data_IF_820623586942
#
_entry.id   IF_820623586942
#
_cell.length_a   1.000
_cell.length_b   1.000
_cell.length_c   1.000
_cell.angle_alpha   90.00
_cell.angle_beta   90.00
_cell.angle_gamma   90.00
#
_symmetry.space_group_name_H-M   'P 1'
#
loop_
_entity.id
_entity.type
_entity.pdbx_description
1 polymer ?
#
# COMPACT_ATOMS: atom_id res chain seq x y z
N UNK A 1 2.32 -5.39 -7.63
CA UNK A 1 2.01 -6.79 -7.75
C UNK A 1 3.33 -7.59 -7.53
N UNK A 2 3.01 -7.86 -6.22
CA UNK A 2 4.36 -8.00 -5.35
C UNK A 2 4.42 -10.10 -5.84
N UNK A 3 3.44 -10.79 -5.63
CA UNK A 3 3.59 -12.27 -6.07
C UNK A 3 3.22 -13.03 -7.33
N UNK A 4 3.95 -12.36 -8.17
CA UNK A 4 3.46 -12.77 -9.96
C UNK A 4 3.44 -14.20 -10.24
N UNK A 5 4.43 -14.93 -9.28
CA UNK A 5 4.30 -16.61 -9.46
C UNK A 5 3.26 -17.34 -9.01
N UNK A 6 2.93 -17.13 -7.68
CA UNK A 6 1.98 -17.72 -6.73
C UNK A 6 0.49 -17.35 -7.41
N UNK A 7 0.53 -16.19 -7.77
CA UNK A 7 -0.85 -15.90 -9.40
C UNK A 7 -1.34 -16.56 -9.93
N UNK A 8 0.03 -17.08 -10.52
CA UNK A 8 -0.71 -18.15 -11.98
C UNK A 8 -0.83 -19.92 -11.17
N UNK A 9 -0.30 -19.87 -10.18
CA UNK A 9 -0.34 -21.30 -9.77
C UNK A 9 -2.26 -21.10 -9.19
N UNK A 10 -3.04 -20.04 -8.59
CA UNK A 10 -4.63 -19.79 -8.96
C UNK A 10 -5.33 -19.79 -9.70
N UNK A 11 -4.42 -18.81 -10.96
CA UNK A 11 -5.03 -18.77 -12.01
C UNK A 11 -5.13 -20.19 -12.69
N UNK A 12 -4.16 -21.10 -12.99
CA UNK A 12 -4.32 -22.28 -12.87
C UNK A 12 -5.24 -23.20 -12.16
N UNK A 13 -5.68 -23.36 -10.62
CA UNK A 13 -7.06 -23.56 -10.47
C UNK A 13 -6.48 -23.87 -9.04
N UNK A 14 -4.89 -23.63 -8.53
CA UNK A 14 -4.83 -23.72 -7.26
C UNK A 14 -5.52 -22.03 -5.96
N UNK A 15 -7.11 -22.45 -6.02
CA UNK A 15 -7.58 -21.23 -5.74
C UNK A 15 -7.88 -21.09 -4.33
N UNK A 16 -6.44 -21.95 -3.67
CA UNK A 16 -6.19 -21.60 -2.01
C UNK A 16 -4.49 -21.14 -2.15
N UNK A 17 -3.88 -21.01 -2.98
CA UNK A 17 -2.73 -21.11 -2.69
C UNK A 17 -2.14 -19.21 -1.97
N UNK A 18 -1.41 -19.37 -1.20
CA UNK A 18 -0.98 -17.82 -0.87
C UNK A 18 0.53 -17.34 -1.17
N UNK A 19 1.00 -18.30 -0.89
CA UNK A 19 2.90 -18.54 -1.31
C UNK A 19 3.11 -17.89 -2.76
N UNK A 20 4.51 -17.86 -2.58
CA UNK A 20 5.21 -17.87 -4.43
C UNK A 20 5.30 -18.93 -4.37
N UNK A 21 5.55 -18.79 -5.76
CA UNK A 21 5.85 -19.74 -6.72
C UNK A 21 7.28 -21.04 -6.13
N UNK A 22 7.91 -20.38 -5.16
CA UNK A 22 8.53 -21.75 -4.01
C UNK A 22 8.00 -22.10 -3.05
N UNK A 23 6.94 -21.71 -2.62
CA UNK A 23 6.06 -22.31 -1.63
C UNK A 23 6.41 -21.26 -0.35
N UNK A 24 7.07 -20.24 -0.49
CA UNK A 24 7.23 -19.38 0.84
C UNK A 24 6.49 -18.57 0.92
N UNK A 25 6.05 -17.80 1.76
CA UNK A 25 4.98 -16.91 2.48
C UNK A 25 6.20 -15.71 2.50
N UNK A 26 5.57 -14.94 1.21
CA UNK A 26 6.28 -13.52 1.16
C UNK A 26 5.70 -12.58 2.71
N UNK A 27 4.74 -12.61 3.40
CA UNK A 27 4.98 -12.03 4.74
C UNK A 27 5.02 -12.83 5.94
N UNK A 28 6.44 -13.78 6.03
CA UNK A 28 6.98 -14.29 6.77
C UNK A 28 8.44 -13.72 6.47
N UNK A 29 8.25 -14.01 5.66
CA UNK A 29 9.90 -13.83 4.97
C UNK A 29 10.74 -11.88 5.43
N UNK A 30 10.51 -11.60 6.11
CA UNK A 30 10.77 -10.44 6.28
C UNK A 30 11.99 -10.50 7.96
N UNK A 31 12.92 -9.65 8.00
CA UNK A 31 14.04 -10.01 9.31
C UNK A 31 13.57 -9.84 10.26
N UNK A 32 12.14 -9.06 10.82
CA UNK A 32 11.78 -9.06 12.63
C UNK A 32 11.51 -10.40 12.97
N UNK A 33 12.06 -10.79 14.08
CA UNK A 33 11.99 -12.02 14.58
C UNK A 33 11.70 -13.50 13.39
N UNK A 34 12.54 -13.26 12.21
CA UNK A 34 12.55 -14.53 11.57
C UNK A 34 12.67 -15.61 11.82
N UNK A 35 11.69 -16.40 11.21
CA UNK A 35 11.47 -17.99 11.88
C UNK A 35 11.49 -18.61 12.68
N UNK A 36 10.88 -17.76 13.45
CA UNK A 36 10.12 -17.91 15.14
C UNK A 36 8.93 -18.57 14.77
N UNK A 37 8.24 -19.55 15.31
CA UNK A 37 7.52 -20.47 14.95
C UNK A 37 6.19 -20.70 16.55
N UNK A 38 5.05 -20.13 16.14
CA UNK A 38 4.19 -19.59 17.33
C UNK A 38 3.73 -21.92 18.04
N UNK A 39 2.73 -21.79 18.66
CA UNK A 39 2.42 -23.32 18.87
C UNK A 39 1.62 -23.31 17.51
N UNK A 40 0.84 -23.05 17.01
CA UNK A 40 -0.58 -22.75 15.92
C UNK A 40 0.73 -23.13 14.30
N UNK A 41 2.02 -22.57 14.72
CA UNK A 41 2.55 -22.61 13.10
C UNK A 41 2.19 -23.98 12.46
N UNK A 42 2.08 -23.55 11.07
CA UNK A 42 1.80 -24.41 10.14
C UNK A 42 3.00 -24.31 9.12
N UNK A 43 3.90 -25.00 8.94
CA UNK A 43 4.88 -25.57 7.79
C UNK A 43 4.28 -25.00 6.62
N UNK A 44 3.37 -25.90 6.00
CA UNK A 44 2.83 -25.82 4.73
C UNK A 44 2.13 -24.36 4.23
N UNK A 45 1.87 -23.73 5.23
CA UNK A 45 1.31 -22.01 5.07
C UNK A 45 2.48 -20.90 5.20
N UNK A 46 2.93 -21.21 6.63
CA UNK A 46 3.76 -20.23 7.11
C UNK A 46 4.98 -20.79 6.54
N UNK A 47 5.87 -20.89 5.63
CA UNK A 47 6.84 -21.03 5.42
C UNK A 47 7.63 -20.03 5.59
N UNK A 48 8.60 -19.96 5.98
CA UNK A 48 9.25 -18.37 5.81
C UNK A 48 10.39 -18.19 4.97
N UNK A 49 10.61 -19.31 4.61
CA UNK A 49 11.86 -19.29 3.12
C UNK A 49 13.23 -20.18 3.74
N UNK A 50 14.28 -19.93 3.31
CA UNK A 50 15.57 -20.29 3.87
C UNK A 50 16.17 -19.45 4.62
N UNK A 51 15.83 -17.97 4.22
CA UNK A 51 16.34 -17.09 5.10
C UNK A 51 15.58 -15.71 5.16
N UNK A 52 15.58 -14.87 6.00
CA UNK A 52 15.46 -13.18 6.05
C UNK A 52 15.49 -12.97 4.65
N UNK A 53 14.70 -12.47 3.41
CA UNK A 53 14.60 -12.30 2.06
C UNK A 53 15.72 -12.84 1.61
N UNK A 54 15.02 -14.46 1.51
CA UNK A 54 15.72 -15.27 0.89
C UNK A 54 14.62 -15.20 -0.76
N UNK A 55 13.80 -14.79 -0.77
CA UNK A 55 12.93 -14.43 -2.15
C UNK A 55 13.03 -12.99 -2.62
N UNK A 56 13.49 -12.80 -4.10
CA UNK A 56 13.45 -11.67 -4.57
C UNK A 56 12.72 -11.00 -4.94
N UNK A 57 11.31 -11.43 -4.28
CA UNK A 57 10.45 -10.54 -3.93
C UNK A 57 10.70 -9.54 -2.65
N UNK A 58 10.64 -9.90 -1.27
CA UNK A 58 10.43 -8.74 -0.79
C UNK A 58 12.32 -8.83 -0.37
N UNK A 59 12.84 -8.79 -1.67
CA UNK A 59 14.50 -8.43 -2.07
C UNK A 59 14.00 -7.01 -2.45
N UNK A 60 13.56 -6.89 -3.44
CA UNK A 60 12.96 -5.75 -4.11
C UNK A 60 11.99 -4.96 -3.60
N UNK A 61 11.01 -4.98 -2.78
CA UNK A 61 10.14 -4.27 -1.65
C UNK A 61 11.23 -3.88 -0.41
N UNK A 62 11.95 -5.00 -0.34
CA UNK A 62 12.91 -3.52 0.73
C UNK A 62 13.40 -3.11 0.41
N UNK A 63 14.61 -3.24 -0.80
CA UNK A 63 15.13 -2.23 -1.75
C UNK A 63 14.42 -1.00 -1.56
N UNK A 64 13.21 -1.40 -2.25
CA UNK A 64 12.39 0.33 -3.13
C UNK A 64 12.52 0.77 -1.64
N UNK A 65 11.26 0.30 -0.26
CA UNK A 65 11.17 0.89 0.52
C UNK A 65 12.41 1.95 1.20
N UNK A 66 13.93 0.92 1.39
CA UNK A 66 15.15 1.84 1.82
C UNK A 66 15.21 2.91 0.84
N UNK A 67 14.99 3.14 -0.39
CA UNK A 67 15.73 3.76 -1.16
C UNK A 67 14.72 5.21 -1.78
N UNK A 68 13.16 4.82 -1.38
CA UNK A 68 12.17 5.37 -1.13
C UNK A 68 11.99 6.59 -0.48
N UNK A 69 12.44 5.82 0.85
CA UNK A 69 12.24 6.63 2.16
C UNK A 69 10.43 6.76 2.33
N UNK A 70 9.95 6.02 2.47
CA UNK A 70 8.58 6.37 2.93
C UNK A 70 8.11 6.94 4.23
N UNK A 71 6.88 7.73 4.42
CA UNK A 71 6.04 8.44 5.19
C UNK A 71 4.94 7.54 5.58
N UNK A 72 4.71 6.81 4.87
CA UNK A 72 3.57 5.75 4.92
C UNK A 72 3.55 4.90 4.21
N UNK A 73 3.46 3.59 4.88
CA UNK A 73 3.60 2.26 4.21
C UNK A 73 2.05 1.65 4.46
N UNK A 74 1.15 1.13 3.70
CA UNK A 74 0.20 0.10 3.01
C UNK A 74 0.45 -1.28 2.67
N UNK A 75 -0.02 -2.22 3.62
CA UNK A 75 0.66 -3.65 3.20
C UNK A 75 -1.72 -4.21 2.72
N UNK A 76 -1.47 -4.48 1.84
CA UNK A 76 -2.90 -4.81 1.52
C UNK A 76 -3.08 -6.11 0.79
N UNK A 77 -4.06 -7.13 1.91
CA UNK A 77 -4.84 -8.31 2.05
C UNK A 77 -6.05 -8.02 1.88
N UNK A 78 -6.28 -9.59 2.17
CA UNK A 78 -7.72 -10.02 2.20
C UNK A 78 -7.67 -11.94 2.85
N UNK A 79 -9.46 -11.20 3.26
CA UNK A 79 -9.70 -12.83 4.74
C UNK A 79 -10.27 -12.12 5.34
N UNK A 80 -10.39 -11.38 5.96
CA UNK A 80 -11.26 -10.58 6.71
C UNK A 80 -11.75 -8.81 6.52
N UNK A 81 -12.28 -8.06 7.08
CA UNK A 81 -12.12 -6.47 7.14
C UNK A 81 -12.06 -6.05 8.41
N UNK A 82 -10.20 -5.48 8.61
CA UNK A 82 -9.81 -5.12 9.71
C UNK A 82 -8.40 -4.00 9.09
N UNK A 83 -8.33 -3.05 9.94
CA UNK A 83 -7.38 -2.35 9.90
C UNK A 83 -6.02 -2.72 10.97
N UNK A 84 -4.88 -3.17 9.89
CA UNK A 84 -3.56 -3.50 11.31
C UNK A 84 -2.88 -2.15 11.36
N UNK A 85 -2.35 -1.77 12.82
CA UNK A 85 -0.62 -1.23 12.95
C UNK A 85 0.14 -2.38 13.86
N UNK A 86 1.53 -1.79 13.60
CA UNK A 86 2.07 -2.50 14.09
C UNK A 86 1.87 -2.74 15.73
N UNK A 87 2.40 -3.56 16.58
CA UNK A 87 3.17 -4.98 16.08
C UNK A 87 2.72 -6.13 15.50
N UNK A 88 2.80 -6.87 14.64
CA UNK A 88 2.38 -8.08 14.32
C UNK A 88 2.82 -9.25 14.89
N UNK A 89 4.21 -9.39 15.21
CA UNK A 89 4.74 -10.26 16.09
C UNK A 89 4.66 -10.34 17.57
N UNK A 90 4.22 -9.47 18.02
CA UNK A 90 4.13 -9.04 19.47
C UNK A 90 2.49 -8.94 20.07
N UNK A 91 2.42 -9.30 21.09
CA UNK A 91 1.09 -9.18 22.12
C UNK A 91 1.47 -7.71 22.67
N UNK A 92 1.61 -6.51 21.66
CA UNK A 92 1.76 -5.53 22.34
C UNK A 92 1.48 -4.38 21.50
N UNK A 93 0.46 -3.29 21.69
CA UNK A 93 1.10 -2.23 21.01
C UNK A 93 1.74 -1.08 20.49
N UNK A 94 2.54 -0.38 19.91
CA UNK A 94 3.14 0.22 20.22
C UNK A 94 2.95 1.33 21.01
N UNK A 95 4.27 2.16 21.75
CA UNK A 95 3.59 3.02 22.67
C UNK A 95 3.93 4.48 21.74
N UNK A 96 3.13 5.63 22.34
CA UNK A 96 3.57 7.39 22.30
C UNK A 96 3.28 7.63 20.70
N UNK A 97 3.63 9.31 20.30
CA UNK A 97 2.59 9.97 20.08
C UNK A 97 2.41 9.37 18.21
N UNK A 98 3.13 8.77 17.24
CA UNK A 98 3.46 8.04 16.50
C UNK A 98 2.20 6.79 16.41
N UNK A 99 1.95 5.73 17.30
CA UNK A 99 0.65 5.03 17.70
C UNK A 99 -0.28 5.79 17.84
N UNK A 100 -0.50 7.11 18.72
CA UNK A 100 -2.35 7.33 18.22
C UNK A 100 -2.10 8.25 17.05
N UNK A 101 -1.01 8.61 16.37
CA UNK A 101 -1.29 9.35 14.78
C UNK A 101 -2.05 8.10 13.71
N UNK A 102 -1.20 6.92 14.09
CA UNK A 102 -1.58 6.11 13.32
C UNK A 102 -2.99 5.37 13.75
N UNK A 103 -3.61 5.19 14.97
CA UNK A 103 -4.78 4.80 15.65
C UNK A 103 -5.97 5.68 15.13
N UNK A 104 -5.19 6.95 15.50
CA UNK A 104 -6.42 8.13 14.62
C UNK A 104 -6.60 8.20 13.26
N UNK A 105 -5.79 7.98 12.26
CA UNK A 105 -5.75 7.80 10.61
C UNK A 105 -7.07 6.33 10.31
N UNK A 106 -6.15 5.72 11.58
CA UNK A 106 -7.49 3.90 11.34
C UNK A 106 -8.76 4.27 11.75
N UNK A 107 -8.96 4.67 12.64
CA UNK A 107 -10.44 5.27 12.72
C UNK A 107 -11.12 6.04 11.99
N UNK A 108 -10.49 7.20 11.29
CA UNK A 108 -10.88 7.88 10.75
C UNK A 108 -11.35 6.77 8.96
N UNK A 109 -10.18 6.64 8.83
CA UNK A 109 -10.66 4.85 7.59
C UNK A 109 -11.78 4.22 7.97
N UNK A 110 -11.92 3.69 9.56
CA UNK A 110 -12.94 3.00 9.54
C UNK A 110 -14.39 3.75 9.47
N UNK A 111 -14.33 4.49 10.36
CA UNK A 111 -15.41 5.45 9.97
C UNK A 111 -16.05 5.83 8.55
N UNK A 112 -15.34 6.01 7.46
CA UNK A 112 -15.34 6.46 6.07
C UNK A 112 -15.33 5.26 5.32
N UNK A 113 -14.57 4.46 5.18
CA UNK A 113 -14.25 3.51 4.16
C UNK A 113 -14.58 2.14 4.53
N UNK A 114 -14.53 1.46 5.82
CA UNK A 114 -15.17 0.43 6.21
C UNK A 114 -16.53 0.58 7.21
N UNK A 115 -16.57 1.40 7.35
CA UNK A 115 -18.50 1.90 7.71
C UNK A 115 -18.49 1.29 9.39
N UNK A 116 -17.58 1.52 10.01
CA UNK A 116 -17.62 1.20 11.16
C UNK A 116 -17.23 -0.48 11.60
N UNK A 117 -17.39 -1.54 10.45
CA UNK A 117 -17.31 -2.58 10.35
C UNK A 117 -15.86 -3.48 10.84
N UNK A 118 -14.63 -2.64 10.14
CA UNK A 118 -13.59 -2.78 10.43
C UNK A 118 -13.23 -2.88 12.20
N UNK A 119 -12.25 -4.50 12.50
CA UNK A 119 -11.35 -3.77 14.02
C UNK A 119 -10.20 -3.12 13.44
N UNK A 120 -9.81 -2.40 14.49
CA UNK A 120 -8.61 -1.36 14.57
C UNK A 120 -7.55 -1.84 15.42
N UNK A 121 -6.10 -1.43 15.25
CA UNK A 121 -5.61 -1.69 16.18
C UNK A 121 -3.80 -2.22 15.71
N UNK A 122 -3.06 -2.40 16.63
CA UNK A 122 -1.98 -3.88 16.59
C UNK A 122 -2.25 -5.10 16.49
N UNK A 123 -1.69 -5.84 15.22
CA UNK A 123 -2.09 -6.71 14.57
C UNK A 123 -1.65 -8.17 15.75
N UNK A 124 -0.77 -8.14 16.59
CA UNK A 124 -0.24 -9.01 17.61
C UNK A 124 -1.29 -8.55 19.09
N UNK A 125 -1.35 -7.16 19.27
CA UNK A 125 -1.76 -6.99 20.62
C UNK A 125 -3.43 -6.33 20.71
N UNK A 126 -3.99 -5.57 20.33
CA UNK A 126 -5.11 -5.10 19.95
C UNK A 126 -5.99 -5.83 19.18
N UNK A 127 -5.42 -6.61 18.10
CA UNK A 127 -6.34 -7.07 17.22
C UNK A 127 -6.61 -8.45 17.45
N UNK A 128 -5.81 -8.66 17.17
CA UNK A 128 -4.78 -10.33 17.18
C UNK A 128 -5.34 -10.53 15.28
N UNK A 129 -4.20 -10.98 15.09
CA UNK A 129 -4.97 -12.10 13.65
C UNK A 129 -6.00 -12.83 13.74
N UNK A 130 -7.19 -12.80 13.36
CA UNK A 130 -8.29 -13.34 13.69
C UNK A 130 -7.64 -14.36 12.30
N UNK A 131 -7.31 -15.64 12.63
CA UNK A 131 -7.66 -16.49 11.32
C UNK A 131 -9.40 -17.01 11.32
N UNK A 132 -10.01 -16.25 10.32
CA UNK A 132 -10.29 -16.98 9.48
C UNK A 132 -9.07 -18.03 8.66
N UNK A 133 -9.28 -19.25 8.26
CA UNK A 133 -8.31 -20.00 7.51
C UNK A 133 -7.56 -19.66 6.50
N UNK A 134 -6.11 -19.68 6.50
CA UNK A 134 -5.66 -19.10 5.47
C UNK A 134 -5.46 -17.12 4.83
N UNK A 135 -4.72 -16.69 4.93
CA UNK A 135 -4.26 -15.69 4.23
C UNK A 135 -3.80 -15.30 2.97
N UNK A 136 -4.87 -15.71 2.15
CA UNK A 136 -5.19 -15.56 0.54
C UNK A 136 -5.52 -14.32 0.13
N UNK A 137 -4.28 -13.92 -0.67
CA UNK A 137 -4.70 -12.25 -1.59
C UNK A 137 -5.12 -12.79 -2.78
N UNK A 138 -6.44 -12.53 -3.15
CA UNK A 138 -7.03 -12.48 -4.70
C UNK A 138 -7.52 -11.08 -4.90
N UNK A 139 -7.84 -10.84 -6.45
CA UNK A 139 -8.55 -9.90 -6.71
C UNK A 139 -7.89 -8.29 -6.43
N UNK A 140 -7.56 -8.10 -5.26
CA UNK A 140 -6.65 -6.96 -4.93
C UNK A 140 -5.21 -6.89 -4.97
N UNK A 141 -4.72 -6.97 -5.56
CA UNK A 141 -3.06 -6.72 -6.10
C UNK A 141 -2.52 -6.11 -4.65
N UNK A 142 -1.68 -6.93 -3.77
CA UNK A 142 -0.50 -6.15 -2.84
C UNK A 142 -0.02 -4.91 -3.50
N UNK A 143 -0.98 -3.97 -2.87
CA UNK A 143 -0.71 -2.03 -3.52
C UNK A 143 0.33 -2.02 -2.26
N UNK A 144 1.40 -2.02 -2.71
CA UNK A 144 2.22 -1.07 -1.33
C UNK A 144 2.36 0.25 -1.97
N UNK A 145 1.75 0.70 -1.41
CA UNK A 145 1.76 2.09 -2.24
C UNK A 145 2.84 3.04 -1.11
N UNK A 146 4.02 3.16 -1.26
CA UNK A 146 4.81 4.08 -0.76
C UNK A 146 4.57 5.82 -0.66
N UNK A 147 4.30 6.22 -0.04
CA UNK A 147 3.91 7.39 0.32
C UNK A 147 4.63 8.82 1.05
N UNK A 148 5.53 9.56 0.01
CA UNK A 148 6.27 10.42 0.74
C UNK A 148 5.55 11.68 0.14
N UNK A 149 5.52 12.80 1.56
CA UNK A 149 5.00 13.89 1.40
C UNK A 149 5.52 14.73 1.15
N UNK A 150 5.23 15.79 0.49
CA UNK A 150 6.35 17.17 0.28
C UNK A 150 5.46 18.34 1.09
N UNK A 151 6.61 19.26 1.51
CA UNK A 151 5.64 20.32 2.49
C UNK A 151 4.35 20.64 1.97
N UNK A 152 3.39 21.41 2.51
CA UNK A 152 2.34 22.81 2.00
C UNK A 152 1.59 22.82 3.15
N UNK A 153 0.89 24.05 3.68
CA UNK A 153 0.37 24.68 4.55
C UNK A 153 -0.96 24.23 4.86
N UNK A 154 -1.49 24.08 6.56
CA UNK A 154 -2.67 24.63 6.89
C UNK A 154 -3.98 23.08 7.12
N UNK A 155 -5.05 23.11 7.64
CA UNK A 155 -5.66 23.44 9.17
C UNK A 155 -6.38 22.45 9.65
N UNK A 156 -6.71 22.34 11.08
CA UNK A 156 -7.36 21.38 11.56
C UNK A 156 -8.81 21.47 11.99
N UNK A 157 -9.62 20.00 12.74
CA UNK A 157 -10.36 19.79 13.22
C UNK A 157 -10.18 19.02 15.03
N UNK A 158 -10.59 19.20 15.83
CA UNK A 158 -11.01 18.59 17.08
C UNK A 158 -11.93 17.47 17.36
N UNK A 159 -11.30 16.38 18.38
CA UNK A 159 -12.26 15.32 18.53
C UNK A 159 -13.39 15.01 20.06
N UNK A 160 -13.63 14.14 19.90
CA UNK A 160 -14.92 13.62 21.20
C UNK A 160 -14.94 11.71 21.72
N UNK A 161 -15.19 11.24 22.61
CA UNK A 161 -14.99 10.26 23.04
C UNK A 161 -16.21 8.97 22.34
N UNK A 162 -16.48 7.95 22.76
CA UNK A 162 -16.32 6.94 23.85
C UNK A 162 -15.78 5.67 23.77
N UNK A 163 -15.68 4.24 24.00
CA UNK A 163 -16.27 3.09 24.01
C UNK A 163 -17.27 1.98 24.28
N UNK A 164 -17.33 1.22 23.95
CA UNK A 164 -17.99 -0.13 23.69
C UNK A 164 -17.70 -1.30 22.76
N UNK A 165 -17.47 -2.89 22.68
CA UNK A 165 -17.29 -3.73 24.18
C UNK A 165 -18.01 -4.84 23.74
N UNK A 166 -17.54 -5.99 23.56
CA UNK A 166 -17.77 -7.37 23.19
C UNK A 166 -16.46 -8.32 22.99
N UNK A 167 -16.86 -9.83 23.63
CA UNK A 167 -15.65 -10.39 23.73
C UNK A 167 -15.42 -11.45 22.55
N UNK A 168 -15.46 -11.12 21.66
CA UNK A 168 -15.18 -12.66 20.45
C UNK A 168 -14.12 -13.13 21.18
N UNK A 169 -13.69 -14.46 21.11
CA UNK A 169 -12.72 -15.26 21.68
C UNK A 169 -11.32 -15.11 21.09
N UNK A 170 -10.93 -14.28 20.45
CA UNK A 170 -9.82 -14.07 19.95
C UNK A 170 -8.31 -14.99 20.64
N UNK A 171 -8.25 -16.49 19.56
CA UNK A 171 -7.48 -16.73 19.31
C UNK A 171 -6.35 -15.58 18.62
N UNK A 172 -5.48 -15.05 19.61
CA UNK A 172 -4.27 -14.48 19.45
C UNK A 172 -2.90 -15.01 18.68
N UNK A 173 -3.17 -14.94 17.46
CA UNK A 173 -2.11 -15.78 16.41
C UNK A 173 -1.23 -14.19 16.20
N UNK A 174 0.44 -14.62 16.66
CA UNK A 174 1.55 -13.70 16.21
C UNK A 174 2.08 -13.97 14.96
N UNK A 175 2.41 -12.95 14.25
CA UNK A 175 3.28 -13.50 12.56
C UNK A 175 4.28 -12.86 12.97
N UNK A 176 5.34 -13.80 13.11
CA UNK A 176 6.54 -13.28 12.59
C UNK A 176 7.57 -13.43 11.04
N UNK A 177 8.08 -12.19 10.82
CA UNK A 177 8.86 -11.79 10.01
C UNK A 177 7.68 -11.42 8.99
N UNK A 178 6.85 -10.35 9.27
CA UNK A 178 5.82 -9.42 8.32
C UNK A 178 6.57 -8.48 7.92
N UNK A 179 6.15 -8.04 6.57
CA UNK A 179 6.38 -6.56 5.91
C UNK A 179 5.86 -5.88 7.10
N UNK A 180 5.34 -5.31 7.30
CA UNK A 180 4.86 -4.32 8.13
C UNK A 180 5.63 -3.87 9.57
N UNK A 181 6.03 -4.81 10.10
CA UNK A 181 6.91 -4.91 11.38
C UNK A 181 8.15 -4.41 10.90
N UNK A 182 8.96 -4.97 9.72
CA UNK A 182 10.21 -4.46 9.39
C UNK A 182 9.80 -2.92 9.12
N UNK A 183 8.89 -2.42 8.21
CA UNK A 183 9.04 -1.39 8.29
C UNK A 183 8.93 -0.33 8.96
N UNK A 184 8.20 -0.71 9.96
CA UNK A 184 8.44 0.08 11.47
C UNK A 184 9.40 0.24 12.32
N UNK A 185 10.05 -1.30 12.57
CA UNK A 185 10.74 -1.33 13.32
C UNK A 185 12.42 -1.42 12.46
N UNK A 186 12.33 -1.46 11.44
CA UNK A 186 13.70 -1.19 10.51
C UNK A 186 14.10 -0.27 9.80
N UNK A 187 12.90 -0.37 8.90
CA UNK A 187 13.28 1.15 7.91
C UNK A 187 12.51 2.23 8.82
N UNK A 188 11.54 2.45 9.89
CA UNK A 188 11.52 3.65 10.74
C UNK A 188 10.37 4.12 10.16
N UNK A 189 9.62 3.94 9.00
CA UNK A 189 8.28 4.35 8.81
C UNK A 189 7.42 4.82 9.56
N UNK A 190 7.14 6.21 9.85
CA UNK A 190 6.53 6.70 10.42
C UNK A 190 5.30 5.91 10.88
N UNK A 191 4.55 5.67 10.09
CA UNK A 191 2.91 5.29 9.90
C UNK A 191 3.00 4.07 8.81
N UNK A 192 3.01 2.71 9.93
CA UNK A 192 2.99 1.61 8.65
C UNK A 192 1.50 0.58 9.17
N UNK A 193 0.91 0.04 8.33
CA UNK A 193 0.14 -0.52 7.87
C UNK A 193 -0.31 -1.72 7.48
N UNK A 194 -0.97 -3.22 7.96
CA UNK A 194 -1.66 -4.02 7.19
C UNK A 194 -3.44 -3.68 6.91
N UNK A 195 -3.66 -4.00 5.63
CA UNK A 195 -5.28 -3.69 5.78
C UNK A 195 -5.84 -4.84 5.19
N UNK A 196 -6.37 -5.47 5.97
CA UNK A 196 -7.43 -6.22 4.99
C UNK A 196 -8.98 -5.78 4.73
N UNK A 197 -9.25 -6.11 3.52
CA UNK A 197 -10.18 -5.08 2.94
C UNK A 197 -11.16 -5.55 2.57
N UNK A 198 -11.29 -7.33 2.73
CA UNK A 198 -12.66 -8.09 2.24
C UNK A 198 -12.57 -9.16 2.87
N UNK A 199 -13.72 -9.60 3.18
CA UNK A 199 -13.53 -11.02 3.95
C UNK A 199 -14.80 -11.39 3.42
N UNK A 200 -15.18 -13.04 3.10
CA UNK A 200 -16.89 -13.19 2.96
C UNK A 200 -16.67 -14.70 4.27
N UNK A 201 -17.25 -14.03 5.65
CA UNK A 201 -17.17 -15.27 7.07
C UNK A 201 -18.63 -16.40 6.53
N UNK A 202 -19.03 -16.29 5.32
CA UNK A 202 -19.77 -17.31 4.70
C UNK A 202 -19.79 -18.02 3.86
N UNK A 203 -18.50 -17.92 3.50
CA UNK A 203 -17.77 -18.97 2.37
C UNK A 203 -17.43 -20.15 3.08
N UNK A 204 -17.46 -20.79 2.70
CA UNK A 204 -16.79 -22.50 3.05
C UNK A 204 -15.50 -22.41 3.25
N UNK A 205 -14.45 -23.13 3.83
CA UNK A 205 -13.23 -23.01 4.12
C UNK A 205 -12.98 -23.75 2.98
N UNK A 206 -14.09 -24.87 2.30
CA UNK A 206 -12.91 -25.14 0.87
C UNK A 206 -13.39 -24.28 -0.47
N UNK A 207 -13.91 -22.93 -0.32
CA UNK A 207 -14.33 -22.20 -1.38
C UNK A 207 -13.34 -20.66 -0.88
N UNK A 208 -12.00 -21.35 -0.96
CA UNK A 208 -11.24 -19.68 -0.74
C UNK A 208 -11.42 -18.73 -2.10
N UNK A 209 -11.68 -19.19 -3.30
CA UNK A 209 -12.51 -18.08 -3.98
C UNK A 209 -12.87 -16.77 -3.63
N UNK A 210 -14.08 -17.66 -2.99
CA UNK A 210 -15.39 -16.94 -2.56
C UNK A 210 -15.18 -15.76 -1.41
N UNK A 211 -14.13 -17.41 -0.05
CA UNK A 211 -13.51 -16.02 1.15
C UNK A 211 -12.94 -14.99 0.79
N UNK A 212 -11.86 -14.98 -0.38
CA UNK A 212 -11.18 -13.88 -0.16
C UNK A 212 -11.44 -13.27 -1.79
N UNK A 213 -12.09 -13.46 -1.92
CA UNK A 213 -12.96 -12.55 -3.29
C UNK A 213 -14.03 -11.86 -2.96
N UNK A 214 -14.73 -10.92 -3.13
CA UNK A 214 -15.99 -10.62 -4.05
C UNK A 214 -16.57 -11.40 -5.43
N UNK A 215 -17.30 -12.30 -5.76
CA UNK A 215 -17.69 -13.11 -6.66
C UNK A 215 -18.77 -12.44 -7.48
N UNK A 216 -19.25 -11.00 -6.69
CA UNK A 216 -20.26 -10.79 -7.45
C UNK A 216 -20.05 -8.70 -7.66
N UNK A 217 -20.77 -8.56 -9.09
CA UNK A 217 -20.19 -6.94 -9.30
C UNK A 217 -20.50 -5.97 -8.29
N UNK A 218 -21.99 -6.26 -7.76
CA UNK A 218 -21.82 -5.24 -6.82
C UNK A 218 -20.77 -5.28 -5.71
N UNK A 219 -20.69 -5.82 -4.97
CA UNK A 219 -19.56 -6.47 -4.00
C UNK A 219 -18.19 -5.55 -4.37
N UNK A 220 -17.79 -6.31 -5.37
CA UNK A 220 -16.47 -5.72 -6.07
C UNK A 220 -16.60 -4.39 -6.22
N UNK A 221 -17.30 -3.66 -7.06
CA UNK A 221 -17.30 -2.37 -7.31
C UNK A 221 -17.26 -1.66 -5.50
N UNK A 222 -18.30 -2.29 -4.53
CA UNK A 222 -18.02 -1.36 -3.49
C UNK A 222 -16.46 -1.58 -2.78
N UNK A 223 -15.94 -2.79 -2.74
CA UNK A 223 -14.53 -2.56 -2.14
C UNK A 223 -13.54 -2.17 -3.21
N UNK A 224 -13.79 -1.94 -4.51
CA UNK A 224 -12.93 -1.27 -5.22
C UNK A 224 -13.22 0.33 -4.92
N UNK A 225 -14.23 0.61 -4.89
CA UNK A 225 -14.49 2.20 -4.64
C UNK A 225 -14.10 2.49 -3.32
N UNK A 226 -14.76 1.75 -2.26
CA UNK A 226 -14.20 2.43 -0.84
C UNK A 226 -12.88 2.45 -0.71
N UNK A 227 -11.87 1.53 -1.11
CA UNK A 227 -10.69 0.95 -0.74
C UNK A 227 -9.39 1.74 -1.77
N UNK A 228 -10.65 2.69 -2.52
CA UNK A 228 -9.72 3.21 -3.56
C UNK A 228 -9.99 4.70 -2.81
N UNK A 229 -10.66 4.95 -2.90
CA UNK A 229 -11.21 5.95 -1.80
C UNK A 229 -10.40 6.58 -0.26
N UNK A 230 -9.95 5.52 0.41
CA UNK A 230 -9.38 5.10 1.16
C UNK A 230 -7.80 6.04 1.05
N UNK A 231 -6.79 5.75 0.19
CA UNK A 231 -5.79 6.10 -0.22
C UNK A 231 -5.96 7.97 -0.65
N UNK A 232 -7.00 8.42 -0.97
CA UNK A 232 -6.90 9.52 -1.38
C UNK A 232 -7.35 10.87 0.27
N UNK A 233 -8.15 9.88 1.41
CA UNK A 233 -7.87 9.85 3.02
C UNK A 233 -6.94 9.74 3.80
N UNK A 234 -5.83 9.07 3.09
CA UNK A 234 -4.74 9.00 3.62
C UNK A 234 -3.46 10.27 2.64
N UNK A 235 -3.81 10.40 1.52
CA UNK A 235 -3.21 11.53 0.76
C UNK A 235 -3.79 12.74 2.10
N UNK A 236 -4.59 13.08 2.32
CA UNK A 236 -5.32 14.32 2.84
C UNK A 236 -4.87 14.03 4.47
N UNK A 237 -4.49 13.72 5.12
CA UNK A 237 -4.75 13.30 6.78
C UNK A 237 -3.26 13.21 7.04
N UNK A 238 -2.41 12.26 6.22
CA UNK A 238 -1.38 11.65 6.61
C UNK A 238 -0.20 13.15 6.72
N UNK A 239 -0.35 14.04 6.22
CA UNK A 239 0.88 14.94 6.55
C UNK A 239 0.13 15.70 7.54
N UNK A 240 -0.99 15.98 8.07
CA UNK A 240 -1.48 16.47 9.25
C UNK A 240 -1.22 15.43 10.48
N UNK A 241 -0.94 14.61 10.42
CA UNK A 241 -0.65 13.48 11.51
C UNK A 241 0.72 13.29 11.56
N UNK A 242 1.59 14.10 10.83
CA UNK A 242 3.06 13.98 11.15
C UNK A 242 3.40 15.38 11.57
N UNK A 243 2.43 16.12 11.03
CA UNK A 243 3.39 17.65 11.59
C UNK A 243 3.95 18.28 12.73
N UNK A 244 2.65 17.78 13.52
CA UNK A 244 2.62 17.76 14.85
C UNK A 244 3.14 19.31 16.14
N UNK A 245 3.74 20.47 15.52
CA UNK A 245 3.59 21.70 16.45
C UNK A 245 2.98 22.81 15.68
N UNK A 246 2.56 23.50 16.72
CA UNK A 246 2.09 25.10 17.12
C UNK A 246 0.26 24.87 17.18
N UNK A 247 0.07 25.25 18.40
CA UNK A 247 -1.10 24.84 19.60
C UNK A 247 -1.46 26.29 20.40
N UNK A 248 -1.75 27.20 19.65
CA UNK A 248 -1.73 29.19 20.29
C UNK A 248 -2.23 29.80 19.43
N UNK A 249 -2.65 29.30 18.41
CA UNK A 249 -2.91 31.08 17.46
C UNK A 249 -3.64 30.67 16.11
N UNK A 250 -5.32 30.64 16.43
CA UNK A 250 -6.31 30.64 15.54
C UNK A 250 -7.79 30.71 16.51
N UNK A 251 -8.40 31.90 16.66
CA UNK A 251 -9.55 31.51 17.31
C UNK A 251 -10.97 32.15 16.59
N UNK A 252 -10.19 32.95 15.59
CA UNK A 252 -11.13 34.06 14.86
C UNK A 252 -10.97 33.87 13.09
N UNK A 253 -11.78 33.50 12.34
CA UNK A 253 -11.70 33.34 10.63
C UNK A 253 -12.59 32.25 10.49
N UNK A 254 -13.81 31.96 10.52
CA UNK A 254 -14.82 31.02 9.81
C UNK A 254 -15.66 31.75 9.16
N UNK A 255 -15.76 31.96 7.93
CA UNK A 255 -16.39 32.40 7.43
C UNK A 255 -16.32 32.46 5.53
N UNK A 256 -15.02 31.77 5.20
CA UNK A 256 -14.40 31.89 3.68
C UNK A 256 -13.65 30.50 3.59
N UNK A 257 -14.28 29.21 3.15
CA UNK A 257 -13.81 27.92 2.79
C UNK A 257 -14.47 28.17 1.13
N UNK A 258 -13.84 28.03 0.13
CA UNK A 258 -14.26 27.46 -1.20
C UNK A 258 -14.07 25.76 -0.91
N UNK A 259 -14.73 25.14 -1.42
CA UNK A 259 -14.60 23.41 -1.26
C UNK A 259 -13.44 23.25 -2.26
N UNK A 260 -12.78 22.02 -1.92
CA UNK A 260 -11.93 21.59 -2.89
C UNK A 260 -12.50 21.12 -3.82
N UNK A 261 -13.82 20.16 -3.81
CA UNK A 261 -14.63 18.98 -4.82
C UNK A 261 -15.19 20.58 -5.96
N UNK A 262 -15.59 22.00 -5.31
CA UNK A 262 -15.70 22.57 -6.17
C UNK A 262 -14.42 22.89 -7.36
N UNK A 263 -13.61 23.06 -6.54
CA UNK A 263 -12.10 23.12 -7.76
C UNK A 263 -12.02 21.62 -8.64
N UNK A 264 -12.26 20.91 -7.82
CA UNK A 264 -11.75 19.52 -8.82
C UNK A 264 -12.86 19.28 -9.83
N UNK A 265 -14.62 19.39 -9.64
CA UNK A 265 -15.68 19.59 -10.53
C UNK A 265 -15.05 20.60 -11.64
N UNK A 266 -14.96 22.13 -11.25
CA UNK A 266 -14.41 22.78 -12.19
C UNK A 266 -13.54 22.58 -12.97
N UNK A 267 -12.30 21.48 -12.63
CA UNK A 267 -11.25 21.26 -13.64
C UNK A 267 -11.12 20.02 -14.00
N UNK A 268 -12.00 19.22 -13.86
CA UNK A 268 -12.04 17.84 -14.22
C UNK A 268 -13.38 17.80 -15.01
N UNK A 269 -14.65 18.04 -14.85
CA UNK A 269 -15.86 17.73 -15.37
C UNK A 269 -15.89 18.34 -16.76
N UNK A 270 -15.34 19.87 -17.12
CA UNK A 270 -15.85 19.95 -17.92
C UNK A 270 -14.70 19.70 -19.60
N UNK A 271 -13.67 18.90 -19.43
CA UNK A 271 -12.96 18.10 -20.48
C UNK A 271 -14.06 16.94 -20.77
N UNK A 272 -14.63 17.61 -21.93
CA UNK A 272 -15.62 16.36 -23.53
C UNK A 272 -14.15 16.21 -23.82
N UNK A 273 -14.11 14.73 -24.21
CA UNK A 273 -13.46 14.68 -25.49
C UNK A 273 -13.86 15.31 -26.68
N UNK A 274 -13.01 15.43 -27.75
CA UNK A 274 -13.37 15.73 -29.01
C UNK A 274 -14.63 15.06 -29.46
N UNK A 275 -15.61 13.86 -29.14
CA UNK A 275 -16.53 13.64 -29.47
C UNK A 275 -17.51 13.89 -28.40
N UNK A 276 -17.60 14.80 -27.64
CA UNK A 276 -18.27 15.50 -26.13
C UNK A 276 -18.84 14.35 -25.56
N UNK A 277 -18.37 12.76 -25.14
CA UNK A 277 -18.92 12.15 -24.12
C UNK A 277 -17.85 12.21 -23.35
N UNK A 278 -18.41 12.40 -21.73
CA UNK A 278 -18.34 12.57 -20.69
C UNK A 278 -17.16 11.81 -20.10
N UNK A 279 -15.99 11.95 -19.83
CA UNK A 279 -15.00 11.34 -19.10
C UNK A 279 -14.93 10.46 -17.67
N UNK A 280 -14.98 9.47 -17.29
CA UNK A 280 -14.62 9.14 -15.98
C UNK A 280 -13.33 9.59 -15.46
N UNK A 281 -13.12 9.54 -14.00
CA UNK A 281 -11.94 10.35 -12.99
C UNK A 281 -10.45 8.68 -13.66
N UNK A 282 -10.83 7.48 -13.98
CA UNK A 282 -10.08 6.55 -14.03
C UNK A 282 -9.47 6.95 -15.45
N UNK A 283 -10.22 6.91 -16.34
CA UNK A 283 -9.52 7.25 -17.76
C UNK A 283 -9.03 8.32 -18.32
N UNK A 284 -9.39 9.71 -17.08
CA UNK A 284 -8.51 10.73 -17.64
C UNK A 284 -6.64 10.23 -16.80
N UNK A 285 -7.21 9.87 -15.83
CA UNK A 285 -5.77 9.46 -15.14
C UNK A 285 -5.28 8.45 -16.11
N UNK A 286 -5.47 7.27 -16.51
CA UNK A 286 -4.98 7.00 -17.63
C UNK A 286 -4.39 7.27 -19.23
N UNK A 287 -5.12 8.43 -19.10
CA UNK A 287 -4.47 9.13 -20.46
C UNK A 287 -3.77 9.93 -19.92
N UNK A 288 -3.81 10.50 -19.04
CA UNK A 288 -2.74 11.46 -18.43
C UNK A 288 -1.12 10.60 -18.52
N UNK A 289 -1.36 9.00 -17.84
CA UNK A 289 -0.27 8.42 -17.54
C UNK A 289 0.22 8.04 -18.55
N UNK A 290 -0.71 7.80 -20.04
CA UNK A 290 -0.30 7.40 -21.22
C UNK A 290 0.62 8.56 -21.99
N UNK A 291 0.05 9.52 -21.63
CA UNK A 291 0.83 10.89 -22.12
C UNK A 291 2.11 11.13 -21.29
N UNK A 292 2.48 11.01 -20.55
CA UNK A 292 3.37 11.05 -19.60
C UNK A 292 4.70 10.02 -19.85
N UNK A 293 4.09 8.17 -19.80
CA UNK A 293 4.86 7.70 -20.49
C UNK A 293 5.16 7.89 -22.37
N UNK A 294 4.58 8.96 -23.12
CA UNK A 294 5.04 8.94 -24.39
C UNK A 294 5.99 9.91 -24.17
N UNK A 295 5.78 11.01 -23.41
CA UNK A 295 6.80 11.73 -23.36
C UNK A 295 8.13 11.58 -22.26
N UNK A 296 7.88 10.58 -21.67
CA UNK A 296 9.36 10.43 -21.20
C UNK A 296 10.02 9.33 -21.84
N UNK A 297 9.70 8.49 -22.81
CA UNK A 297 9.67 7.76 -24.37
C UNK A 297 10.40 8.61 -24.79
N UNK A 298 9.88 9.68 -25.17
CA UNK A 298 10.27 10.77 -26.45
C UNK A 298 11.55 11.06 -25.71
N UNK A 299 11.74 11.61 -24.40
CA UNK A 299 13.26 12.45 -24.15
C UNK A 299 13.93 11.21 -24.03
N UNK A 300 13.96 9.71 -23.61
CA UNK A 300 14.69 8.53 -23.60
C UNK A 300 15.11 8.73 -24.76
N UNK A 301 14.52 8.63 -25.73
CA UNK A 301 14.74 8.63 -27.40
C UNK A 301 15.97 10.01 -27.48
N UNK A 302 15.60 11.19 -26.97
CA UNK A 302 16.32 12.17 -27.93
C UNK A 302 17.40 12.09 -26.88
N UNK A 303 17.53 11.71 -25.54
CA UNK A 303 18.76 11.25 -25.15
C UNK A 303 20.26 10.04 -26.00
N UNK A 304 19.28 9.58 -26.33
CA UNK A 304 19.82 8.40 -26.67
C UNK A 304 20.38 9.16 -28.00
N UNK A 305 19.84 9.72 -28.94
CA UNK A 305 20.27 10.93 -30.17
C UNK A 305 21.46 11.35 -29.66
N UNK A 306 21.43 12.28 -28.40
CA UNK A 306 22.43 13.35 -28.49
C UNK A 306 23.71 12.34 -27.79
N UNK A 307 23.37 11.19 -26.86
CA UNK A 307 24.49 10.80 -26.60
C UNK A 307 25.47 9.90 -27.80
N UNK A 308 24.53 9.27 -28.77
CA UNK A 308 25.32 8.91 -30.48
C UNK A 308 25.42 9.89 -31.39
N UNK A 309 25.05 11.29 -31.48
CA UNK A 309 25.62 12.57 -32.11
C UNK A 309 26.97 12.91 -31.02
N UNK A 310 26.75 12.81 -29.83
CA UNK A 310 28.27 13.12 -29.35
C UNK A 310 29.35 12.04 -29.57
N UNK A 311 29.19 10.92 -29.46
CA UNK A 311 29.84 9.70 -30.08
C UNK A 311 30.33 9.48 -31.62
N UNK A 312 29.76 10.44 -32.30
CA UNK A 312 29.93 10.43 -33.51
C UNK A 312 30.85 11.72 -34.04
N UNK A 313 30.45 12.33 -33.07
CA UNK A 313 31.37 13.74 -33.15
C UNK A 313 32.74 13.07 -32.56
N UNK A 314 33.12 12.60 -32.28
CA UNK A 314 34.38 12.24 -31.19
C UNK A 314 35.05 10.88 -31.69
N UNK A 315 34.69 10.57 -33.11
CA UNK A 315 35.40 10.10 -33.88
C UNK A 315 36.02 10.33 -35.31
N UNK A 316 34.95 11.72 -35.63
CA UNK A 316 35.67 12.19 -36.68
C UNK A 316 36.59 13.32 -36.97
N UNK A 317 37.47 13.19 -35.45
CA UNK A 317 38.62 13.90 -35.51
C UNK A 317 39.88 13.18 -35.04
N UNK A 318 40.32 12.35 -35.91
CA UNK A 318 41.80 12.21 -36.42
C UNK A 318 42.50 13.16 -37.15
N UNK A 319 43.60 13.62 -36.43
CA UNK A 319 44.54 14.67 -37.83
C UNK A 319 44.69 13.57 -38.44
N UNK A 320 44.76 14.34 -39.67
CA UNK A 320 45.82 13.68 -41.01
C UNK A 320 47.04 13.66 -40.75
N UNK A 321 48.02 12.78 -40.50
CA UNK A 321 48.94 12.63 -40.93
C UNK A 321 49.26 12.27 -41.94
N UNK A 322 50.05 13.90 -42.69
CA UNK A 322 50.66 13.92 -44.17
C UNK A 322 52.03 13.12 -43.85
N UNK A 323 52.20 11.73 -44.81
CA UNK A 323 53.04 11.53 -45.21
C UNK A 323 53.52 12.37 -46.28
N UNK A 324 54.96 13.27 -45.96
CA UNK A 324 55.69 13.10 -47.46
C UNK A 324 56.87 14.04 -46.77
N UNK A 325 58.26 12.98 -47.29
CA UNK A 325 59.78 13.58 -47.48
C UNK A 325 60.67 12.27 -48.02
N UNK A 326 60.83 12.10 -49.23
CA UNK A 326 61.51 12.57 -49.99
C UNK A 326 60.85 13.05 -51.46
#
# INVERSE_FOLDING_TARGET
>A
MENLNGRKLVEEGDLCERRNGRGVDLNRNWSVDWGKKEKDYDPYEENPGTGPFSEPETQIMRKLALTFDPHIWVNVHSGMEALFMPYDHRNTTPDGVLSERMRSLLSKLNNVHCHKHCMIGSGGGSVGFVLLETANLFLFRNFIVPIRLLPGPLLPVSTYYQLEGNMIYRTMYLAHGTATDFMYDIVKVPMAFTFEIYGDTAASTKDCFKMFNPVDLTTFNRVLNDWSSSFFTIFKLGPLQLDGNHSKAMASGVDKFVSIDEYLDGYLMERRNRYGKKMEVLDVGMQEIRTYFRLLLLSSVLLLFMFCSRIAKGKSSRPIVSALSI
#
